data_IF_855469906235
#
_entry.id   IF_855469906235
#
_cell.length_a   1.000
_cell.length_b   1.000
_cell.length_c   1.000
_cell.angle_alpha   90.00
_cell.angle_beta   90.00
_cell.angle_gamma   90.00
#
_symmetry.space_group_name_H-M   'P 1'
#
loop_
_entity.id
_entity.type
_entity.pdbx_description
1 polymer ?
#
# COMPACT_ATOMS: atom_id res chain seq x y z
N UNK A 1 18.55 7.25 -14.47
CA UNK A 1 16.65 7.17 -15.15
C UNK A 1 15.91 7.69 -14.15
N UNK A 2 15.07 7.50 -15.15
CA UNK A 2 13.63 8.60 -14.87
C UNK A 2 12.11 8.38 -15.54
N UNK A 3 11.30 8.39 -14.71
CA UNK A 3 10.18 8.16 -15.53
C UNK A 3 8.79 8.97 -14.78
N UNK A 4 7.62 9.31 -15.07
CA UNK A 4 6.73 9.58 -14.93
C UNK A 4 5.43 8.95 -15.18
N UNK A 5 4.92 8.87 -13.66
CA UNK A 5 3.42 8.28 -13.55
C UNK A 5 2.15 9.35 -13.27
N UNK A 6 1.30 9.35 -14.19
CA UNK A 6 0.21 9.74 -14.07
C UNK A 6 -0.48 8.78 -12.68
N UNK A 7 -1.40 9.77 -11.75
CA UNK A 7 -2.01 9.50 -10.63
C UNK A 7 -3.40 9.31 -10.70
N UNK A 8 -3.82 10.50 -11.22
CA UNK A 8 -5.05 10.96 -11.69
C UNK A 8 -5.08 12.22 -12.49
N UNK A 9 -6.33 12.00 -13.67
CA UNK A 9 -6.76 13.10 -14.43
C UNK A 9 -8.54 13.53 -14.15
N UNK A 10 -8.23 14.66 -13.93
CA UNK A 10 -10.13 15.41 -12.94
C UNK A 10 -10.88 15.76 -14.48
N UNK A 11 -11.73 15.41 -14.18
CA UNK A 11 -13.37 15.67 -14.95
C UNK A 11 -12.60 17.59 -15.92
N UNK A 12 -11.91 18.54 -15.26
CA UNK A 12 -11.44 19.74 -15.82
C UNK A 12 -10.61 19.20 -16.83
N UNK A 13 -9.88 18.26 -17.21
CA UNK A 13 -8.44 17.45 -17.47
C UNK A 13 -7.32 18.46 -16.83
N UNK A 14 -7.40 18.50 -15.46
CA UNK A 14 -6.20 18.91 -14.49
C UNK A 14 -5.07 17.12 -14.13
N UNK A 15 -4.03 17.33 -14.00
CA UNK A 15 -2.98 15.96 -14.05
C UNK A 15 -2.35 16.14 -13.06
N UNK A 16 -2.69 14.96 -11.59
CA UNK A 16 -1.73 14.68 -10.70
C UNK A 16 -0.77 13.77 -11.37
N UNK A 17 0.82 13.93 -11.23
CA UNK A 17 1.32 12.40 -11.83
C UNK A 17 2.63 12.95 -10.74
N UNK A 18 3.41 11.90 -10.98
CA UNK A 18 4.66 11.64 -9.79
C UNK A 18 6.18 11.41 -11.17
N UNK A 19 6.99 12.65 -11.18
CA UNK A 19 8.28 12.44 -11.66
C UNK A 19 9.11 11.26 -10.64
N UNK A 20 9.15 10.30 -11.24
CA UNK A 20 10.02 9.22 -9.76
C UNK A 20 11.63 9.07 -10.82
N UNK A 21 12.55 8.53 -10.24
CA UNK A 21 14.21 8.19 -10.09
C UNK A 21 15.31 9.71 -9.87
N UNK A 22 16.36 9.43 -10.55
CA UNK A 22 17.42 10.33 -10.64
C UNK A 22 17.43 11.73 -10.83
N UNK A 23 17.04 13.15 -10.28
CA UNK A 23 16.89 14.40 -10.88
C UNK A 23 18.23 14.50 -11.43
N UNK A 24 18.10 15.19 -12.39
CA UNK A 24 19.64 15.24 -13.36
C UNK A 24 19.34 17.30 -13.69
N UNK A 25 18.12 17.59 -13.03
CA UNK A 25 18.18 18.84 -13.43
C UNK A 25 17.03 19.90 -12.98
N UNK A 26 17.20 20.83 -12.29
CA UNK A 26 15.99 21.72 -11.49
C UNK A 26 16.84 21.92 -9.88
N UNK A 27 15.64 22.19 -8.79
CA UNK A 27 15.52 22.38 -7.89
C UNK A 27 16.53 21.39 -7.12
N UNK A 28 15.82 19.99 -7.65
CA UNK A 28 16.62 18.69 -6.73
C UNK A 28 17.81 17.40 -7.91
N UNK A 29 18.23 18.71 -8.55
CA UNK A 29 19.45 18.42 -9.49
C UNK A 29 20.63 17.26 -7.99
N UNK A 30 21.00 16.04 -8.70
CA UNK A 30 21.79 15.58 -7.70
C UNK A 30 21.22 14.41 -6.73
N UNK A 31 19.25 14.62 -6.57
CA UNK A 31 18.74 13.27 -5.91
C UNK A 31 18.15 12.46 -6.78
N UNK A 32 18.10 11.31 -5.72
CA UNK A 32 17.01 10.35 -6.07
C UNK A 32 15.69 10.82 -5.50
N UNK A 33 14.31 10.33 -5.96
CA UNK A 33 13.06 10.19 -5.47
C UNK A 33 11.97 10.66 -6.10
N UNK A 34 10.88 11.04 -5.40
CA UNK A 34 9.64 11.17 -6.44
C UNK A 34 9.54 12.92 -6.59
N UNK A 35 9.14 13.35 -7.14
CA UNK A 35 8.33 14.55 -7.09
C UNK A 35 6.90 14.66 -7.64
N UNK A 36 5.88 15.37 -6.76
CA UNK A 36 4.86 15.34 -7.36
C UNK A 36 4.50 16.69 -7.86
N UNK A 37 3.80 16.52 -9.01
CA UNK A 37 3.07 17.54 -9.43
C UNK A 37 1.72 17.39 -9.98
N UNK A 38 1.29 18.74 -9.80
CA UNK A 38 -0.10 19.21 -10.24
C UNK A 38 -0.05 20.15 -11.50
N UNK A 39 -0.85 19.77 -13.09
CA UNK A 39 -0.73 19.98 -13.77
C UNK A 39 -2.32 21.12 -14.19
N UNK A 40 -2.21 22.12 -14.19
CA UNK A 40 -3.93 23.42 -14.58
C UNK A 40 -3.42 23.50 -15.59
N UNK A 41 -4.63 22.68 -16.50
CA UNK A 41 -5.09 22.62 -17.94
C UNK A 41 -5.27 24.16 -18.30
N UNK A 42 -5.94 24.62 -17.37
CA UNK A 42 -6.37 26.84 -17.87
C UNK A 42 -5.06 27.39 -17.95
N UNK A 43 -4.79 26.93 -16.88
CA UNK A 43 -3.39 27.94 -16.95
C UNK A 43 -1.97 27.73 -17.65
N UNK A 44 -2.51 26.13 -18.37
CA UNK A 44 -0.93 25.37 -18.58
C UNK A 44 0.40 25.44 -17.69
N UNK A 45 -0.11 25.46 -16.72
CA UNK A 45 1.57 25.31 -15.85
C UNK A 45 1.43 23.75 -14.62
N UNK A 46 2.22 23.81 -14.83
CA UNK A 46 2.88 22.34 -13.55
C UNK A 46 3.83 22.82 -12.64
N UNK A 47 2.86 22.27 -11.11
CA UNK A 47 3.31 23.20 -10.33
C UNK A 47 3.65 21.85 -8.66
N UNK A 48 5.51 21.96 -8.73
CA UNK A 48 5.42 20.97 -7.69
C UNK A 48 4.66 21.33 -6.38
N UNK A 49 4.15 19.97 -5.96
CA UNK A 49 3.73 19.80 -4.93
C UNK A 49 4.01 19.15 -3.79
N UNK A 50 5.30 18.37 -3.94
CA UNK A 50 5.91 17.52 -3.01
C UNK A 50 7.13 17.21 -3.71
N UNK A 51 8.68 16.87 -2.92
CA UNK A 51 9.85 16.12 -3.06
C UNK A 51 9.84 15.20 -2.06
N UNK A 52 10.10 13.90 -2.05
CA UNK A 52 10.68 13.04 -1.34
C UNK A 52 11.79 12.68 -1.74
N UNK A 53 12.84 13.38 -1.44
CA UNK A 53 14.13 12.25 -1.39
C UNK A 53 14.23 10.62 -0.95
N UNK A 54 14.65 9.94 -2.12
CA UNK A 54 14.51 8.62 -1.55
C UNK A 54 16.13 7.60 -2.20
N UNK A 55 17.04 7.27 -1.31
CA UNK A 55 18.30 6.58 -1.92
C UNK A 55 17.43 4.55 -2.26
N UNK A 56 16.50 4.95 -3.00
CA UNK A 56 16.26 3.64 -3.55
C UNK A 56 16.27 3.63 -4.87
N UNK A 57 16.63 2.57 -5.73
CA UNK A 57 16.78 2.21 -7.40
C UNK A 57 15.27 2.58 -7.93
N UNK A 58 15.45 2.96 -9.13
CA UNK A 58 14.71 3.49 -10.09
C UNK A 58 13.46 2.00 -10.50
N UNK A 59 13.86 0.90 -10.75
CA UNK A 59 13.36 -0.11 -10.41
C UNK A 59 12.08 -0.34 -8.93
N UNK A 60 12.83 0.05 -8.34
CA UNK A 60 12.65 -0.29 -6.39
C UNK A 60 10.80 0.79 -6.38
N UNK A 61 11.48 2.22 -7.00
CA UNK A 61 10.24 3.42 -7.17
C UNK A 61 9.24 2.96 -7.88
N UNK A 62 9.73 2.67 -9.08
CA UNK A 62 8.95 1.82 -10.00
C UNK A 62 7.94 0.84 -9.32
N UNK A 63 8.08 -0.17 -8.84
CA UNK A 63 7.46 -1.29 -8.48
C UNK A 63 6.82 -0.79 -6.67
N UNK A 64 7.11 0.20 -6.00
CA UNK A 64 6.10 0.69 -4.87
C UNK A 64 5.00 1.50 -5.83
N UNK A 65 5.44 2.32 -6.49
CA UNK A 65 4.30 3.38 -7.06
C UNK A 65 3.28 2.61 -7.96
N UNK A 66 3.94 1.18 -8.80
CA UNK A 66 2.69 0.36 -9.09
C UNK A 66 2.00 -0.19 -8.01
N UNK A 67 2.21 -0.67 -7.54
CA UNK A 67 1.82 -1.21 -6.04
C UNK A 67 0.96 -0.27 -5.16
N UNK A 68 0.86 1.01 -4.92
CA UNK A 68 -0.36 2.02 -4.39
C UNK A 68 0.37 3.38 -4.99
N UNK A 69 -0.78 4.00 -5.73
CA UNK A 69 -0.61 5.56 -6.30
C UNK A 69 -2.16 5.85 -6.65
N UNK A 70 -2.89 6.07 -5.26
CA UNK A 70 -4.21 6.67 -5.08
C UNK A 70 -4.85 8.31 -4.57
N UNK A 71 -5.24 9.35 -5.53
CA UNK A 71 -5.40 10.14 -4.67
C UNK A 71 -7.03 10.02 -4.45
N UNK A 72 -7.35 10.70 -3.43
CA UNK A 72 -9.02 10.61 -3.37
C UNK A 72 -9.40 11.99 -3.36
N UNK A 73 -10.81 11.92 -2.97
CA UNK A 73 -12.02 13.16 -3.33
C UNK A 73 -11.24 14.30 -2.64
N UNK A 74 -10.58 14.31 -1.41
CA UNK A 74 -9.95 15.58 -0.92
C UNK A 74 -8.62 16.06 -1.16
N UNK A 75 -7.95 15.15 -2.65
CA UNK A 75 -6.98 16.15 -3.18
C UNK A 75 -5.77 15.54 -2.21
N UNK A 76 -5.53 14.02 -1.84
CA UNK A 76 -4.83 13.64 -0.80
C UNK A 76 -4.11 12.68 -1.64
N UNK A 77 -2.90 12.66 -2.00
CA UNK A 77 -2.29 11.06 -2.15
C UNK A 77 -1.53 10.13 -1.82
N UNK A 78 -1.90 8.72 -1.86
CA UNK A 78 -1.48 8.08 -1.01
C UNK A 78 -0.40 7.37 -1.73
N UNK A 79 0.98 7.10 -1.71
CA UNK A 79 1.83 5.87 -1.59
C UNK A 79 2.87 5.47 -0.70
N UNK A 80 2.85 3.79 -1.33
CA UNK A 80 3.56 2.78 -0.88
C UNK A 80 5.38 3.92 -1.39
N UNK A 81 6.83 3.93 -0.99
CA UNK A 81 7.09 4.47 -0.90
C UNK A 81 8.70 3.74 0.16
N UNK A 82 9.61 3.75 -0.46
CA UNK A 82 10.69 2.57 0.71
C UNK A 82 10.17 1.96 2.09
N UNK A 83 9.05 1.27 1.36
CA UNK A 83 8.52 0.70 2.95
C UNK A 83 7.61 1.54 3.89
N UNK A 84 7.58 2.50 3.03
CA UNK A 84 6.59 3.55 4.19
C UNK A 84 5.19 4.05 3.22
N UNK A 85 4.33 4.06 3.79
CA UNK A 85 3.00 4.52 3.71
C UNK A 85 2.88 6.09 3.60
N UNK A 86 2.74 6.75 2.43
CA UNK A 86 2.77 8.40 2.87
C UNK A 86 1.10 8.83 2.15
N UNK A 87 1.38 9.88 2.87
CA UNK A 87 -0.38 10.90 2.37
C UNK A 87 0.62 12.24 2.25
N UNK A 88 0.17 12.80 1.06
CA UNK A 88 0.55 13.79 0.59
C UNK A 88 -0.63 14.59 0.15
N UNK A 89 -0.67 15.92 1.09
CA UNK A 89 -2.17 16.97 0.14
C UNK A 89 -1.51 17.88 -0.93
N UNK A 90 -1.88 17.13 -1.67
CA UNK A 90 -1.53 18.06 -2.81
C UNK A 90 -1.86 19.48 -3.10
N UNK A 91 -2.71 20.48 -2.68
CA UNK A 91 -3.33 21.90 -1.97
C UNK A 91 -2.33 22.23 -1.24
N UNK A 92 -1.79 21.71 -0.63
CA UNK A 92 -0.98 22.20 1.02
C UNK A 92 0.09 22.41 1.08
N UNK A 93 0.46 21.17 -0.19
CA UNK A 93 1.83 20.97 -0.29
C UNK A 93 2.73 20.33 0.88
N UNK A 94 1.82 19.59 1.66
CA UNK A 94 2.43 18.49 2.95
C UNK A 94 2.47 17.30 2.53
N UNK A 95 3.39 16.56 3.10
CA UNK A 95 3.31 15.44 3.18
C UNK A 95 3.94 14.90 4.38
N UNK A 96 3.04 13.59 5.11
CA UNK A 96 3.43 12.54 6.15
C UNK A 96 3.66 11.28 5.99
N UNK A 97 3.93 10.91 6.78
CA UNK A 97 4.01 8.89 6.75
C UNK A 97 3.04 8.37 7.39
N UNK A 98 2.09 7.73 7.06
CA UNK A 98 1.00 6.96 8.24
C UNK A 98 1.96 5.80 8.90
N UNK A 99 2.56 4.92 8.18
CA UNK A 99 2.72 3.62 8.29
C UNK A 99 4.04 3.56 7.81
N UNK A 100 5.30 2.92 8.89
CA UNK A 100 6.66 2.51 8.52
C UNK A 100 7.16 1.65 8.68
N UNK A 101 8.01 0.76 7.30
CA UNK A 101 8.38 -0.39 7.81
C UNK A 101 7.71 -1.70 7.30
N UNK A 102 6.48 -1.29 6.36
CA UNK A 102 5.34 -2.48 5.85
C UNK A 102 6.03 -3.21 4.48
N UNK A 103 6.52 -4.58 4.71
CA UNK A 103 6.73 -5.67 4.31
C UNK A 103 6.20 -5.70 2.81
N UNK A 104 6.99 -5.30 1.73
CA UNK A 104 6.03 -5.49 0.46
C UNK A 104 5.44 -6.84 0.24
N UNK A 105 5.37 -7.99 0.74
CA UNK A 105 5.13 -9.13 0.59
C UNK A 105 3.52 -9.36 1.82
N UNK A 106 3.27 -8.50 2.53
CA UNK A 106 2.54 -8.31 3.51
C UNK A 106 1.81 -7.48 2.65
N UNK A 107 1.95 -6.69 1.92
CA UNK A 107 0.80 -4.74 1.51
C UNK A 107 0.27 -5.63 0.62
N UNK A 108 -1.42 -5.58 0.62
CA UNK A 108 -2.16 -5.72 -0.21
C UNK A 108 -3.31 -4.20 -0.64
N UNK A 109 -3.68 -4.40 -1.63
CA UNK A 109 -4.55 -3.31 -1.97
C UNK A 109 -5.85 -3.39 -2.95
N UNK A 110 -6.68 -3.35 -2.83
CA UNK A 110 -7.69 -3.21 -3.65
C UNK A 110 -7.94 -2.72 -5.34
N UNK A 111 -8.84 -3.26 -6.04
CA UNK A 111 -8.51 -3.31 -7.30
C UNK A 111 -8.25 -1.87 -8.01
N UNK A 112 -9.35 -0.75 -7.11
CA UNK A 112 -9.94 0.55 -7.48
C UNK A 112 -8.18 1.58 -6.74
N UNK A 113 -7.60 0.61 -5.68
CA UNK A 113 -6.64 1.20 -4.91
C UNK A 113 -7.50 2.49 -3.35
N UNK A 114 -8.63 2.07 -3.34
CA UNK A 114 -9.36 3.42 -2.58
C UNK A 114 -9.25 2.76 -1.14
N UNK A 115 -8.69 1.35 -0.81
CA UNK A 115 -8.37 0.66 0.40
C UNK A 115 -6.92 -0.41 0.10
N UNK A 116 -6.37 -0.48 1.51
CA UNK A 116 -5.00 -1.81 1.42
C UNK A 116 -5.13 -2.00 2.96
N UNK A 117 -4.36 -3.05 2.90
CA UNK A 117 -4.33 -3.77 3.97
C UNK A 117 -2.89 -4.26 4.25
N UNK A 118 -2.15 -4.29 5.54
CA UNK A 118 -0.64 -4.81 5.68
C UNK A 118 -0.97 -5.55 7.23
N UNK A 119 0.31 -6.21 7.00
CA UNK A 119 0.45 -7.50 8.59
C UNK A 119 1.46 -6.28 9.34
N UNK A 120 0.81 -5.74 10.37
CA UNK A 120 1.97 -4.84 11.19
C UNK A 120 3.06 -5.74 11.61
N UNK A 121 4.61 -4.80 11.50
CA UNK A 121 5.79 -5.80 11.43
C UNK A 121 6.19 -5.56 13.08
N UNK A 122 6.01 -4.35 13.17
CA UNK A 122 6.96 -3.41 14.62
C UNK A 122 5.66 -3.01 15.67
N UNK A 123 6.43 -2.61 16.88
CA UNK A 123 5.52 -2.28 17.65
C UNK A 123 4.65 -3.09 18.24
N UNK A 124 3.51 -2.57 19.48
CA UNK A 124 2.63 -3.09 19.95
C UNK A 124 1.48 -3.88 19.40
N UNK A 125 1.38 -3.61 18.13
CA UNK A 125 0.39 -4.17 16.99
C UNK A 125 0.91 -5.18 16.11
N UNK A 126 2.20 -5.52 16.62
CA UNK A 126 2.64 -6.56 15.72
C UNK A 126 1.78 -7.64 15.43
N UNK A 127 1.91 -8.36 14.31
CA UNK A 127 1.26 -9.30 13.61
C UNK A 127 -0.67 -9.13 13.84
N UNK A 128 -0.99 -7.90 14.29
CA UNK A 128 -2.24 -7.55 13.55
C UNK A 128 -2.76 -7.68 12.07
N UNK A 129 -2.95 -7.51 11.38
CA UNK A 129 -3.50 -6.56 10.04
C UNK A 129 -4.37 -5.59 10.44
N UNK A 130 -3.25 -3.98 9.76
CA UNK A 130 -4.07 -3.23 9.77
C UNK A 130 -4.53 -2.78 8.42
N UNK A 131 -6.24 -2.28 8.40
CA UNK A 131 -6.25 -1.86 7.03
C UNK A 131 -6.58 -0.53 6.96
N UNK A 132 -7.03 0.51 5.91
CA UNK A 132 -7.45 1.43 5.37
C UNK A 132 -8.24 1.68 4.41
N UNK A 133 -8.96 2.51 4.77
CA UNK A 133 -9.84 3.33 3.66
C UNK A 133 -9.14 4.54 3.38
N UNK A 134 -8.98 4.89 2.10
CA UNK A 134 -8.43 6.22 1.85
C UNK A 134 -9.44 7.34 1.69
N UNK A 135 -10.38 7.13 1.30
CA UNK A 135 -11.78 7.95 1.00
C UNK A 135 -11.89 8.77 2.40
N UNK A 136 -11.92 7.53 3.71
CA UNK A 136 -12.31 8.52 4.87
C UNK A 136 -10.89 8.43 5.64
N UNK A 137 -10.05 7.80 5.74
CA UNK A 137 -8.84 7.76 6.47
C UNK A 137 -8.82 6.94 7.60
N UNK A 138 -9.90 6.58 7.17
CA UNK A 138 -10.24 5.52 8.80
C UNK A 138 -9.57 3.84 8.76
N UNK A 139 -8.83 3.75 9.09
CA UNK A 139 -8.41 2.68 9.66
C UNK A 139 -8.91 1.47 10.64
N UNK A 140 -8.59 0.30 10.26
CA UNK A 140 -9.09 -1.09 11.47
C UNK A 140 -7.98 -1.88 11.71
N UNK A 141 -8.26 -2.54 12.77
CA UNK A 141 -6.62 -3.41 13.33
C UNK A 141 -7.95 -4.97 13.18
N UNK A 142 -7.00 -5.98 12.92
CA UNK A 142 -7.38 -7.09 12.82
C UNK A 142 -6.71 -8.08 13.48
N UNK A 143 -6.98 -8.76 14.63
CA UNK A 143 -6.05 -9.11 15.91
C UNK A 143 -6.41 -10.48 15.37
N UNK A 144 -4.66 -11.59 15.60
CA UNK A 144 -4.97 -13.05 15.67
C UNK A 144 -5.17 -13.52 17.01
N UNK A 145 -6.36 -14.55 16.95
CA UNK A 145 -6.42 -15.50 17.78
C UNK A 145 -5.87 -16.02 18.99
N UNK A 146 -5.72 -16.43 20.27
CA UNK A 146 -4.60 -17.09 20.78
C UNK A 146 -4.17 -18.55 20.18
N UNK A 147 -2.59 -18.55 19.75
CA UNK A 147 -1.81 -19.48 18.87
C UNK A 147 -2.00 -19.40 17.03
N UNK A 148 -2.67 -18.21 17.26
CA UNK A 148 -3.14 -18.24 15.07
C UNK A 148 -1.69 -16.95 14.63
N UNK A 149 -1.33 -16.92 13.44
CA UNK A 149 -0.68 -15.92 12.78
C UNK A 149 -1.90 -15.36 11.81
N UNK A 150 -1.98 -14.43 11.64
CA UNK A 150 -2.21 -13.34 10.12
C UNK A 150 -1.43 -13.49 9.40
N UNK A 151 -2.52 -13.80 8.15
CA UNK A 151 -1.61 -13.13 6.49
C UNK A 151 -2.94 -12.02 5.53
N UNK A 152 -1.99 -11.80 4.58
CA UNK A 152 -3.12 -11.02 3.75
C UNK A 152 -2.61 -11.70 2.48
N UNK A 153 -4.21 -11.79 2.16
CA UNK A 153 -4.21 -12.16 0.68
C UNK A 153 -4.81 -12.08 -0.82
N UNK A 154 -5.28 -10.85 -0.37
CA UNK A 154 -6.20 -9.57 -1.36
C UNK A 154 -7.22 -9.29 -0.73
N UNK A 155 -7.43 -8.40 -1.79
CA UNK A 155 -9.24 -7.45 -1.80
C UNK A 155 -10.27 -8.56 -3.02
N UNK A 156 -11.61 -8.40 -2.65
CA UNK A 156 -12.49 -9.06 -3.51
C UNK A 156 -13.54 -7.75 -3.84
N UNK A 157 -13.29 -6.87 -4.44
CA UNK A 157 -13.92 -5.64 -4.54
C UNK A 157 -13.18 -4.96 -3.50
N UNK A 158 -14.25 -4.23 -2.08
CA UNK A 158 -13.89 -3.57 -1.01
C UNK A 158 -13.43 -4.15 0.26
N UNK A 159 -14.14 -5.92 0.12
CA UNK A 159 -13.60 -6.42 1.09
C UNK A 159 -12.28 -7.31 1.21
N UNK A 160 -11.75 -7.11 2.38
CA UNK A 160 -10.56 -7.75 3.00
C UNK A 160 -10.37 -9.14 2.55
N UNK A 161 -9.46 -9.99 1.98
CA UNK A 161 -9.34 -11.40 2.20
C UNK A 161 -8.21 -11.47 3.03
N UNK A 162 -8.18 -12.40 3.72
CA UNK A 162 -7.04 -12.99 4.85
C UNK A 162 -6.78 -13.91 5.48
N UNK A 163 -6.00 -14.90 5.29
CA UNK A 163 -5.44 -16.12 5.75
C UNK A 163 -5.22 -16.31 7.52
N UNK A 164 -6.34 -17.38 8.19
CA UNK A 164 -5.70 -17.52 10.00
C UNK A 164 -5.00 -18.72 9.29
N UNK A 165 -3.12 -18.62 10.21
CA UNK A 165 -2.43 -19.61 10.15
C UNK A 165 -2.47 -20.39 12.11
N UNK A 166 -2.24 -21.47 12.38
CA UNK A 166 -2.07 -21.69 13.25
C UNK A 166 -0.15 -21.71 13.37
N UNK A 167 0.50 -21.45 14.71
CA UNK A 167 1.54 -21.15 14.99
C UNK A 167 2.29 -22.99 14.92
N UNK A 168 1.03 -23.77 14.83
CA UNK A 168 2.25 -25.16 14.87
C UNK A 168 2.26 -25.67 13.58
N UNK A 169 1.98 -25.04 12.73
CA UNK A 169 1.44 -25.47 11.15
C UNK A 169 2.21 -25.06 10.32
N UNK A 170 3.74 -25.38 11.44
CA UNK A 170 4.99 -24.99 10.03
C UNK A 170 5.36 -26.29 9.57
N UNK A 171 5.27 -26.55 7.72
CA UNK A 171 5.90 -27.85 6.73
C UNK A 171 7.17 -26.94 6.20
N UNK A 172 7.87 -27.88 6.68
CA UNK A 172 9.22 -27.96 6.63
C UNK A 172 9.18 -28.99 5.42
N UNK A 173 10.25 -28.80 3.97
CA UNK A 173 10.15 -29.19 3.15
C UNK A 173 11.68 -29.90 2.91
N UNK A 174 11.86 -30.98 2.17
CA UNK A 174 12.98 -31.77 2.37
C UNK A 174 14.33 -31.10 2.13
N UNK A 175 14.09 -29.71 1.52
CA UNK A 175 15.36 -28.66 1.85
C UNK A 175 15.06 -27.77 2.78
N UNK A 176 14.91 -27.73 3.78
CA UNK A 176 14.69 -27.13 5.31
C UNK A 176 13.92 -25.54 4.70
N UNK A 177 13.24 -25.44 3.71
CA UNK A 177 12.58 -24.14 3.87
C UNK A 177 11.23 -24.51 4.93
N UNK A 178 10.67 -23.27 5.52
CA UNK A 178 9.50 -23.01 6.17
C UNK A 178 8.11 -22.15 5.76
N UNK A 179 7.42 -23.35 5.01
CA UNK A 179 6.21 -23.17 4.92
C UNK A 179 5.11 -22.43 5.76
N UNK A 180 3.82 -21.87 6.01
CA UNK A 180 2.92 -22.34 6.85
C UNK A 180 1.63 -22.30 6.15
N UNK A 181 0.83 -23.10 6.09
CA UNK A 181 -0.16 -22.97 5.25
C UNK A 181 -1.81 -22.53 6.02
N UNK A 182 -1.92 -21.70 4.84
CA UNK A 182 -3.74 -21.08 5.49
C UNK A 182 -4.90 -22.30 5.75
N UNK A 183 -4.94 -22.20 7.12
CA UNK A 183 -6.51 -23.00 7.63
C UNK A 183 -7.76 -22.65 7.15
N UNK A 184 -7.43 -21.23 7.58
CA UNK A 184 -9.06 -20.73 7.50
C UNK A 184 -9.03 -19.31 6.71
N UNK A 185 -9.56 -19.35 5.79
CA UNK A 185 -9.95 -18.19 4.99
C UNK A 185 -10.98 -17.39 4.76
N UNK A 186 -10.38 -16.21 5.54
CA UNK A 186 -11.72 -15.35 5.51
C UNK A 186 -11.83 -13.94 4.64
N UNK A 187 -13.32 -13.47 4.46
CA UNK A 187 -13.58 -12.41 3.78
C UNK A 187 -14.16 -11.57 4.72
N UNK A 188 -13.77 -9.93 4.45
CA UNK A 188 -14.96 -9.21 5.55
C UNK A 188 -14.89 -7.97 5.41
N UNK A 189 -15.84 -7.15 5.41
CA UNK A 189 -16.10 -5.42 4.94
C UNK A 189 -15.12 -5.39 5.91
N UNK A 190 -15.09 -3.43 6.04
CA UNK A 190 -14.09 -2.56 6.76
C UNK A 190 -14.71 -2.60 7.80
N UNK A 191 -16.35 -3.03 8.25
CA UNK A 191 -16.84 -3.12 9.52
C UNK A 191 -16.41 -3.96 9.99
N UNK A 192 -15.93 -5.25 9.39
CA UNK A 192 -15.75 -6.44 10.10
C UNK A 192 -16.85 -7.62 10.25
N UNK A 193 -17.51 -7.38 9.15
CA UNK A 193 -18.90 -8.18 8.78
C UNK A 193 -18.47 -9.78 8.21
N UNK A 194 -18.17 -10.88 8.20
CA UNK A 194 -17.72 -11.68 7.28
C UNK A 194 -18.59 -11.86 6.21
N UNK A 195 -18.13 -12.05 5.37
CA UNK A 195 -18.95 -12.28 3.96
C UNK A 195 -19.18 -13.94 3.73
N UNK A 196 -18.00 -14.33 4.25
CA UNK A 196 -18.02 -16.35 3.76
C UNK A 196 -18.19 -16.68 5.25
N UNK A 197 -18.41 -17.99 5.10
CA UNK A 197 -18.42 -18.96 5.84
C UNK A 197 -16.85 -19.45 5.98
N UNK A 198 -16.69 -19.43 7.15
CA UNK A 198 -14.40 -19.57 6.81
C UNK A 198 -14.59 -20.93 6.15
N UNK A 199 -13.61 -20.83 4.87
CA UNK A 199 -13.30 -22.31 3.82
C UNK A 199 -12.03 -22.71 4.94
N UNK A 200 -12.62 -23.89 5.11
CA UNK A 200 -11.20 -24.50 6.27
C UNK A 200 -10.36 -25.16 4.60
N UNK A 201 -9.27 -24.60 4.66
CA UNK A 201 -8.51 -25.24 3.45
C UNK A 201 -7.81 -26.96 3.96
N UNK A 202 -8.34 -27.56 3.04
CA UNK A 202 -8.14 -29.20 3.19
C UNK A 202 -6.95 -29.74 2.65
N UNK A 203 -6.21 -29.01 2.16
CA UNK A 203 -4.64 -28.66 1.55
C UNK A 203 -4.14 -27.62 1.62
N UNK A 204 -2.60 -27.71 2.06
CA UNK A 204 -2.13 -25.74 1.97
C UNK A 204 -1.81 -25.57 1.25
N UNK A 205 -2.03 -24.27 1.02
CA UNK A 205 -1.96 -23.50 -0.75
C UNK A 205 -0.61 -22.73 -0.18
N UNK A 206 0.15 -22.96 -0.75
CA UNK A 206 1.86 -22.97 -1.27
C UNK A 206 1.68 -21.23 -1.68
#
# INVERSE_FOLDING_TARGET
>A
QHDIKIVRVTDEGDIDFVLYGYMNRGSHEGYEGIAVYHYNRDKNVAEERAFIPVSESFEFLKKDLEKLSYVNEKNELFLILAKNLYRINIEENSSEILEKGIKNANFVSSDNNDHAAWLVSEGDEKGNIKEIDFDTCKTRLIAPQKGQRLRTVGFMNEDLIYGMLNKEDILTDEEGHKSVGIRILRIEDFEGNVKNKSIPMTSPVY
#
